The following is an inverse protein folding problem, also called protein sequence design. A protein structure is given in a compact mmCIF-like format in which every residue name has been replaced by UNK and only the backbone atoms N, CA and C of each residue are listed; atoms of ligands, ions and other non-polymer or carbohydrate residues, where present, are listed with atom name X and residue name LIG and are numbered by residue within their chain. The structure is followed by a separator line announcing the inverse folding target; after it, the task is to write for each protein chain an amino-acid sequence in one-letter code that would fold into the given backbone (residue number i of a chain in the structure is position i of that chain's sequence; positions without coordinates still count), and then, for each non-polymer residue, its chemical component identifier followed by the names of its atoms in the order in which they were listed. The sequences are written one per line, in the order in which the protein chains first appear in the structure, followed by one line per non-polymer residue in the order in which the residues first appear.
data_IF_716722931476
#
_entry.id   IF_716722931476
#
_cell.length_a   1.000
_cell.length_b   1.000
_cell.length_c   1.000
_cell.angle_alpha   90.00
_cell.angle_beta   90.00
_cell.angle_gamma   90.00
#
_symmetry.space_group_name_H-M   'P 1'
#
loop_
_entity.id
_entity.type
_entity.pdbx_description
1 polymer ?
#
# COMPACT_ATOMS: atom_id res chain seq x y z
N UNK A 1 -49.00 53.84 -12.08
CA UNK A 1 -48.59 52.64 -12.92
C UNK A 1 -47.32 53.21 -13.26
N UNK A 2 -46.88 54.34 -13.42
CA UNK A 2 -45.26 54.48 -13.85
C UNK A 2 -44.50 54.39 -12.42
N UNK A 3 -45.36 54.99 -11.42
CA UNK A 3 -43.97 54.35 -9.65
C UNK A 3 -44.13 52.76 -9.54
N UNK A 4 -45.18 52.04 -10.28
CA UNK A 4 -45.02 50.34 -9.82
C UNK A 4 -44.43 49.68 -10.93
N UNK A 5 -44.33 50.10 -11.55
CA UNK A 5 -43.14 49.66 -12.62
C UNK A 5 -41.32 49.84 -12.25
N UNK A 6 -41.49 51.15 -11.81
CA UNK A 6 -40.14 51.43 -11.63
C UNK A 6 -39.46 50.41 -9.71
N UNK A 7 -40.49 50.20 -9.27
CA UNK A 7 -40.66 49.35 -7.78
C UNK A 7 -40.20 47.91 -8.23
N UNK A 8 -40.94 47.42 -9.49
CA UNK A 8 -40.65 46.22 -9.34
C UNK A 8 -39.35 45.89 -10.14
N UNK A 9 -38.85 47.10 -11.63
CA UNK A 9 -38.14 46.83 -11.44
C UNK A 9 -36.37 46.67 -11.01
N UNK A 10 -36.65 47.99 -9.91
CA UNK A 10 -35.60 47.87 -8.91
C UNK A 10 -35.97 46.19 -8.10
N UNK A 11 -36.61 46.01 -7.60
CA UNK A 11 -36.28 44.46 -6.38
C UNK A 11 -36.28 43.57 -7.68
N UNK A 12 -36.24 43.45 -8.82
CA UNK A 12 -35.78 42.35 -10.00
C UNK A 12 -33.79 42.70 -10.28
N UNK A 13 -33.49 43.83 -10.03
CA UNK A 13 -31.96 44.02 -9.64
C UNK A 13 -31.83 43.82 -8.67
N UNK A 14 -32.57 43.60 -7.46
CA UNK A 14 -32.06 43.81 -6.01
C UNK A 14 -32.03 41.95 -6.01
N UNK A 15 -32.87 40.98 -6.87
CA UNK A 15 -32.62 40.27 -6.54
C UNK A 15 -31.76 39.06 -7.62
N UNK A 16 -31.29 40.04 -8.59
CA UNK A 16 -30.26 39.44 -9.38
C UNK A 16 -28.72 39.94 -8.72
N UNK A 17 -28.65 40.42 -7.65
CA UNK A 17 -27.38 40.70 -6.73
C UNK A 17 -27.48 39.88 -5.85
N UNK A 18 -28.24 39.17 -5.07
CA UNK A 18 -28.37 38.03 -4.18
C UNK A 18 -27.96 36.63 -4.48
N UNK A 19 -27.89 36.41 -5.85
CA UNK A 19 -27.73 35.43 -6.40
C UNK A 19 -26.23 34.46 -6.67
N UNK A 20 -25.46 36.03 -6.90
CA UNK A 20 -23.85 35.32 -6.90
C UNK A 20 -23.26 35.29 -5.91
N UNK A 21 -23.87 34.00 -5.30
CA UNK A 21 -22.83 32.90 -4.41
C UNK A 21 -21.28 32.91 -5.01
N UNK A 22 -20.62 33.94 -4.55
CA UNK A 22 -19.51 33.74 -5.43
C UNK A 22 -18.85 32.11 -5.26
N UNK A 23 -18.73 31.55 -5.98
CA UNK A 23 -18.17 30.11 -6.36
C UNK A 23 -16.69 30.75 -6.07
N UNK A 24 -16.11 30.36 -5.08
CA UNK A 24 -14.79 30.48 -4.46
C UNK A 24 -14.23 29.41 -5.95
N UNK A 25 -13.15 30.46 -6.31
CA UNK A 25 -12.76 29.92 -7.63
C UNK A 25 -11.15 29.29 -6.73
N UNK A 26 -11.42 27.81 -6.52
CA UNK A 26 -11.06 26.67 -6.30
C UNK A 26 -9.32 26.91 -7.22
N UNK A 27 -8.45 26.42 -6.75
CA UNK A 27 -7.29 26.96 -7.30
C UNK A 27 -6.81 26.53 -8.61
N UNK A 28 -7.51 25.01 -8.54
CA UNK A 28 -7.41 23.82 -9.51
C UNK A 28 -8.22 23.38 -10.31
N UNK A 29 -9.27 24.21 -10.07
CA UNK A 29 -10.54 24.09 -10.79
C UNK A 29 -10.29 24.12 -12.60
N UNK A 30 -11.08 22.96 -13.18
CA UNK A 30 -10.55 22.02 -14.54
C UNK A 30 -9.04 21.74 -15.11
N UNK A 31 -8.38 21.37 -14.05
CA UNK A 31 -7.04 20.44 -13.97
C UNK A 31 -7.67 19.36 -13.78
N UNK A 32 -6.54 17.97 -14.34
CA UNK A 32 -7.31 16.92 -13.75
C UNK A 32 -5.50 16.37 -13.42
N UNK A 33 -5.99 15.59 -12.15
CA UNK A 33 -4.57 14.49 -11.50
C UNK A 33 -5.38 13.17 -12.02
N UNK A 34 -4.05 12.67 -12.88
CA UNK A 34 -4.12 10.96 -13.16
C UNK A 34 -2.94 10.28 -12.25
N UNK A 35 -3.95 9.64 -11.49
CA UNK A 35 -2.94 8.87 -10.38
C UNK A 35 -3.14 6.84 -10.61
N UNK A 36 -2.06 6.55 -10.62
CA UNK A 36 -1.85 4.98 -10.60
C UNK A 36 -1.98 4.35 -9.16
N UNK A 37 -2.81 4.05 -9.21
CA UNK A 37 -3.06 3.28 -7.49
C UNK A 37 -3.31 1.86 -7.69
N UNK A 38 -3.83 1.10 -6.46
CA UNK A 38 -3.92 0.38 -6.10
C UNK A 38 -5.73 -0.40 -6.85
N UNK A 39 -6.24 -1.16 -6.67
CA UNK A 39 -7.52 -1.36 -7.25
C UNK A 39 -8.28 -2.34 -5.69
N UNK A 40 -7.77 -2.02 -4.59
CA UNK A 40 -8.01 -2.34 -3.04
C UNK A 40 -8.72 -1.39 -2.80
N UNK A 41 -9.97 -1.27 -1.94
CA UNK A 41 -10.40 -0.28 -1.19
C UNK A 41 -11.29 1.08 -1.83
N UNK A 42 -11.57 0.60 -3.22
CA UNK A 42 -11.95 1.86 -4.05
C UNK A 42 -13.08 2.69 -3.39
N UNK A 43 -13.83 2.38 -2.87
CA UNK A 43 -15.20 3.22 -2.69
C UNK A 43 -14.00 3.63 -1.29
N UNK A 44 -13.78 3.42 0.09
CA UNK A 44 -13.09 4.12 0.83
C UNK A 44 -12.03 5.26 0.88
N UNK A 45 -10.88 5.05 -0.42
CA UNK A 45 -10.06 5.80 -1.12
C UNK A 45 -11.11 6.89 -1.97
N UNK A 46 -11.95 6.45 -2.29
CA UNK A 46 -12.88 7.80 -3.26
C UNK A 46 -13.19 8.76 -2.00
N UNK A 47 -13.60 7.96 -0.57
CA UNK A 47 -14.96 8.73 -0.14
C UNK A 47 -13.80 9.52 0.82
N UNK A 48 -12.49 8.98 1.72
CA UNK A 48 -11.38 9.52 2.46
C UNK A 48 -10.37 10.41 1.54
N UNK A 49 -10.06 10.27 0.48
CA UNK A 49 -9.00 10.96 -0.25
C UNK A 49 -9.15 11.76 -1.15
N UNK A 50 -10.37 11.13 -2.33
CA UNK A 50 -10.56 11.61 -3.50
C UNK A 50 -11.58 12.72 -3.34
N UNK A 51 -12.82 12.51 -2.91
CA UNK A 51 -13.76 13.68 -2.68
C UNK A 51 -13.33 14.53 -1.90
N UNK A 52 -12.95 14.40 -0.73
CA UNK A 52 -12.07 15.55 -0.05
C UNK A 52 -11.20 16.88 -1.32
N UNK A 53 -9.96 15.66 -1.46
CA UNK A 53 -9.11 16.45 -2.09
C UNK A 53 -9.82 17.09 -3.32
N UNK A 54 -11.01 16.73 -3.98
CA UNK A 54 -11.45 17.38 -5.04
C UNK A 54 -12.34 18.86 -5.17
N UNK A 55 -13.17 18.16 -4.00
CA UNK A 55 -13.41 19.25 -2.93
C UNK A 55 -12.86 20.49 -2.61
N UNK A 56 -11.66 20.54 -2.07
CA UNK A 56 -10.47 21.34 -2.12
C UNK A 56 -9.86 22.13 -2.91
N UNK A 57 -9.89 21.10 -3.88
CA UNK A 57 -9.04 21.70 -4.65
C UNK A 57 -9.93 22.60 -6.42
N UNK A 58 -10.93 21.48 -6.53
CA UNK A 58 -11.57 22.18 -7.74
C UNK A 58 -11.27 21.15 -8.61
N UNK A 59 -10.10 19.76 -8.41
CA UNK A 59 -9.95 19.77 -9.82
C UNK A 59 -10.49 18.14 -10.01
N UNK A 60 -10.48 17.80 -11.03
CA UNK A 60 -10.93 16.25 -11.41
C UNK A 60 -9.73 15.10 -10.79
N UNK A 61 -9.78 14.10 -10.64
CA UNK A 61 -9.35 12.72 -10.00
C UNK A 61 -9.57 11.80 -10.86
N UNK A 62 -8.72 11.30 -11.87
CA UNK A 62 -8.82 9.99 -12.65
C UNK A 62 -8.23 9.09 -11.62
N UNK A 63 -8.59 8.09 -11.20
CA UNK A 63 -7.95 6.74 -10.52
C UNK A 63 -7.35 5.56 -11.34
N UNK A 64 -6.11 4.86 -11.69
CA UNK A 64 -6.51 3.97 -12.75
C UNK A 64 -5.76 2.94 -11.78
N UNK A 65 -6.89 2.02 -11.19
CA UNK A 65 -6.13 1.10 -10.14
C UNK A 65 -6.03 -0.13 -11.18
N UNK A 66 -4.83 -1.17 -10.51
CA UNK A 66 -4.54 -2.19 -11.28
C UNK A 66 -3.15 -2.79 -9.72
N UNK A 67 -2.77 -3.88 -10.38
CA UNK A 67 -1.93 -4.72 -9.33
C UNK A 67 -0.51 -3.76 -9.60
N UNK A 68 0.79 -4.16 -8.43
CA UNK A 68 1.46 -3.26 -9.09
C UNK A 68 2.28 -3.60 -10.26
N UNK A 69 2.40 -4.90 -10.42
CA UNK A 69 3.38 -5.67 -11.50
C UNK A 69 2.86 -4.98 -12.94
N UNK A 70 0.96 -5.26 -13.46
CA UNK A 70 0.29 -3.89 -14.12
C UNK A 70 0.87 -2.70 -14.53
N UNK A 71 0.77 -1.90 -13.11
CA UNK A 71 0.87 -0.47 -13.03
C UNK A 71 2.16 -0.25 -13.13
N UNK A 72 3.27 -1.19 -12.65
CA UNK A 72 5.03 -0.86 -13.62
C UNK A 72 4.34 -0.84 -15.32
N UNK A 73 3.94 -2.04 -15.74
CA UNK A 73 4.27 -2.00 -17.28
C UNK A 73 3.66 -0.72 -17.85
N UNK A 74 2.29 -0.40 -17.20
CA UNK A 74 1.83 0.92 -18.18
C UNK A 74 2.26 1.90 -17.60
N UNK A 75 3.26 2.33 -16.67
CA UNK A 75 3.87 3.28 -16.16
C UNK A 75 5.03 3.37 -17.46
N UNK A 76 5.98 2.02 -17.97
CA UNK A 76 7.11 2.23 -18.73
C UNK A 76 6.47 2.19 -20.09
N UNK A 77 5.48 2.07 -20.32
CA UNK A 77 4.99 2.23 -21.61
C UNK A 77 4.12 3.63 -22.11
N UNK A 78 3.95 4.18 -20.43
CA UNK A 78 3.14 5.22 -20.82
C UNK A 78 3.62 6.86 -21.07
N UNK A 79 2.86 7.41 -22.04
CA UNK A 79 3.61 8.96 -22.64
C UNK A 79 3.69 10.19 -21.34
N UNK A 80 4.52 10.87 -21.89
CA UNK A 80 4.95 12.39 -21.02
C UNK A 80 3.22 12.93 -20.75
N UNK A 81 3.14 12.76 -19.32
CA UNK A 81 2.05 13.72 -19.00
C UNK A 81 0.67 12.60 -18.58
N UNK A 82 0.78 11.36 -18.94
CA UNK A 82 -0.55 10.36 -18.86
C UNK A 82 -0.94 10.50 -17.83
N UNK A 83 0.75 9.90 -16.71
CA UNK A 83 0.01 9.87 -15.06
C UNK A 83 1.01 11.26 -14.46
N UNK A 84 0.48 11.98 -13.44
CA UNK A 84 0.64 12.55 -12.63
C UNK A 84 1.30 12.09 -11.24
N UNK A 85 0.93 11.04 -10.53
CA UNK A 85 1.25 10.28 -9.32
C UNK A 85 1.06 8.72 -9.34
N UNK A 86 1.92 8.45 -9.01
CA UNK A 86 1.67 6.84 -8.61
C UNK A 86 1.81 6.55 -7.38
N UNK A 87 1.15 5.85 -6.68
CA UNK A 87 1.05 5.06 -4.84
C UNK A 87 1.40 3.53 -5.11
N UNK A 88 2.72 3.57 -4.54
CA UNK A 88 3.04 2.04 -4.98
C UNK A 88 3.88 1.69 -4.36
N UNK A 89 4.41 0.12 -4.20
CA UNK A 89 4.99 -0.28 -3.10
C UNK A 89 6.42 -0.15 -3.49
N UNK A 90 7.48 -0.22 -2.24
CA UNK A 90 8.95 0.37 -2.23
C UNK A 90 9.66 -0.04 -3.61
N UNK A 91 9.56 -1.77 -3.18
CA UNK A 91 10.07 -2.50 -4.60
C UNK A 91 10.06 -1.46 -6.09
N UNK A 92 8.80 -1.37 -6.23
CA UNK A 92 8.58 -1.10 -7.33
C UNK A 92 8.87 0.36 -7.61
N UNK A 93 8.85 1.01 -6.89
CA UNK A 93 10.04 2.21 -6.85
C UNK A 93 10.79 2.54 -7.31
N UNK A 94 11.84 1.62 -6.87
CA UNK A 94 12.85 1.59 -6.99
C UNK A 94 13.29 0.78 -8.73
N UNK A 95 12.25 0.23 -8.87
CA UNK A 95 12.24 -0.66 -10.35
C UNK A 95 11.68 0.74 -11.43
N UNK A 96 11.14 1.69 -10.95
CA UNK A 96 10.06 2.62 -11.22
C UNK A 96 11.71 4.00 -11.28
N UNK A 97 12.17 4.32 -10.56
CA UNK A 97 13.45 5.15 -10.35
C UNK A 97 14.82 4.53 -11.45
N UNK A 98 14.84 3.14 -11.56
CA UNK A 98 15.61 2.90 -12.62
C UNK A 98 15.49 3.00 -13.78
N UNK A 99 14.10 3.01 -14.49
CA UNK A 99 13.54 3.20 -15.46
C UNK A 99 13.52 4.96 -15.87
N UNK A 100 13.41 5.62 -14.91
CA UNK A 100 13.37 7.00 -14.73
C UNK A 100 12.49 7.73 -15.13
N UNK A 101 11.21 7.13 -14.58
CA UNK A 101 9.97 7.49 -14.09
C UNK A 101 9.48 8.05 -12.99
N UNK A 102 10.33 8.13 -11.67
CA UNK A 102 9.70 8.97 -10.99
C UNK A 102 10.76 10.08 -11.05
N UNK A 103 10.25 11.46 -10.69
CA UNK A 103 10.88 12.93 -10.54
C UNK A 103 11.02 12.99 -9.48
N UNK A 104 11.59 14.05 -8.57
CA UNK A 104 12.08 14.56 -7.74
C UNK A 104 10.70 15.83 -6.99
N UNK A 105 10.35 15.98 -6.22
CA UNK A 105 9.46 16.38 -5.83
C UNK A 105 10.14 17.62 -4.72
N UNK A 106 9.50 19.05 -4.43
CA UNK A 106 9.83 19.58 -3.44
C UNK A 106 9.18 19.83 -1.93
N UNK A 107 10.10 18.84 -1.40
CA UNK A 107 9.65 18.66 -0.08
C UNK A 107 9.52 19.80 0.74
N UNK A 108 9.96 20.90 0.22
CA UNK A 108 9.66 22.14 1.04
C UNK A 108 8.22 22.53 1.27
N UNK A 109 7.39 21.70 0.29
CA UNK A 109 5.98 22.06 0.33
C UNK A 109 4.90 21.74 1.09
N UNK A 110 5.49 20.01 0.96
CA UNK A 110 4.96 19.13 2.06
C UNK A 110 5.28 19.61 3.48
N UNK A 111 3.80 20.56 4.36
CA UNK A 111 3.81 20.72 5.36
C UNK A 111 3.42 20.06 6.31
N UNK A 112 2.87 18.50 5.97
CA UNK A 112 2.88 17.82 6.70
C UNK A 112 4.05 16.51 7.14
N UNK A 113 4.98 16.85 6.38
CA UNK A 113 5.96 15.87 6.32
C UNK A 113 6.74 15.87 7.21
N UNK A 114 7.03 17.15 8.59
CA UNK A 114 7.12 17.30 9.94
C UNK A 114 6.82 16.40 10.52
N UNK A 115 5.83 15.61 10.42
CA UNK A 115 5.07 15.01 11.83
C UNK A 115 5.27 13.43 11.41
N UNK A 116 5.33 13.02 10.10
CA UNK A 116 5.66 12.07 10.04
C UNK A 116 7.04 10.98 10.18
N UNK A 117 7.01 10.02 10.25
CA UNK A 117 7.95 8.91 11.08
C UNK A 117 9.69 9.37 10.31
N UNK A 118 10.44 9.71 10.61
CA UNK A 118 12.03 9.81 9.89
C UNK A 118 12.65 9.05 8.98
N UNK A 119 11.73 7.52 9.35
CA UNK A 119 12.11 6.10 8.22
C UNK A 119 11.35 6.26 7.15
N UNK A 120 10.01 7.17 7.19
CA UNK A 120 9.42 6.97 6.51
C UNK A 120 9.22 8.74 5.36
N UNK A 121 9.69 9.66 6.00
CA UNK A 121 10.20 10.93 4.82
C UNK A 121 10.66 10.36 3.51
N UNK A 122 11.43 10.09 3.58
CA UNK A 122 12.33 9.69 2.21
C UNK A 122 13.16 8.62 2.35
N UNK A 123 12.65 7.18 2.20
CA UNK A 123 12.80 5.64 1.87
C UNK A 123 13.84 5.48 1.19
N UNK A 124 13.50 6.84 -0.25
CA UNK A 124 13.84 6.00 -1.66
C UNK A 124 15.39 7.38 -1.65
N UNK A 125 15.84 8.30 -0.41
CA UNK A 125 16.60 8.96 -0.57
C UNK A 125 15.90 10.90 -0.89
N UNK A 126 16.50 11.59 -0.52
CA UNK A 126 16.08 12.79 -0.66
C UNK A 126 15.68 13.46 -1.99
N UNK A 127 14.77 14.36 -2.04
CA UNK A 127 13.50 14.83 -3.02
C UNK A 127 12.76 13.51 -3.62
N UNK A 128 12.79 12.12 -3.44
CA UNK A 128 11.91 11.46 -3.60
C UNK A 128 10.20 11.10 -2.56
N UNK A 129 9.47 10.87 -2.92
CA UNK A 129 7.88 10.85 -2.02
C UNK A 129 8.58 10.20 -0.96
N UNK A 130 7.38 10.72 -0.11
CA UNK A 130 7.40 9.93 1.64
C UNK A 130 6.48 8.46 1.37
N UNK A 131 6.80 7.81 2.03
CA UNK A 131 5.69 6.67 2.47
C UNK A 131 4.28 7.48 2.98
N UNK A 132 3.12 6.61 2.75
CA UNK A 132 2.37 7.08 3.48
C UNK A 132 1.86 5.95 4.08
N UNK A 133 2.26 4.80 4.19
CA UNK A 133 1.84 3.61 4.93
C UNK A 133 2.83 2.83 5.16
N UNK A 134 3.29 1.81 6.74
CA UNK A 134 3.82 0.67 6.65
C UNK A 134 3.07 -0.55 6.16
N UNK A 135 3.94 -1.32 6.09
CA UNK A 135 3.35 -2.75 6.10
C UNK A 135 4.28 -3.61 6.60
N UNK A 136 3.75 -4.55 7.32
CA UNK A 136 4.58 -5.89 7.79
C UNK A 136 4.21 -7.38 7.09
N UNK A 137 5.05 -8.20 7.32
CA UNK A 137 4.66 -9.41 6.98
C UNK A 137 4.56 -10.68 8.05
N UNK A 138 3.35 -11.00 7.78
CA UNK A 138 3.07 -12.28 9.24
C UNK A 138 2.30 -13.23 8.82
N UNK A 139 1.82 -13.97 9.51
CA UNK A 139 0.94 -15.16 9.54
C UNK A 139 -0.57 -14.87 9.76
N UNK A 140 -1.26 -15.19 9.06
CA UNK A 140 -3.06 -14.74 9.25
C UNK A 140 -3.34 -16.81 9.54
N UNK A 141 -3.80 -17.39 10.53
CA UNK A 141 -4.31 -18.54 10.45
C UNK A 141 -5.81 -18.55 11.70
N UNK A 142 -6.48 -19.84 11.37
CA UNK A 142 -7.51 -20.10 11.95
C UNK A 142 -7.00 -21.16 13.48
N UNK A 143 -7.26 -20.63 14.91
CA UNK A 143 -6.90 -21.85 15.20
C UNK A 143 -7.90 -22.76 15.83
N UNK A 144 -8.99 -22.81 15.14
CA UNK A 144 -9.59 -23.82 15.23
C UNK A 144 -9.59 -25.25 14.29
N UNK A 145 -9.08 -24.35 13.07
CA UNK A 145 -9.19 -25.01 11.77
C UNK A 145 -7.24 -25.70 11.80
N UNK A 146 -6.29 -25.12 12.41
CA UNK A 146 -5.23 -25.55 12.40
C UNK A 146 -4.88 -26.72 13.24
N UNK A 147 -3.79 -27.37 12.51
CA UNK A 147 -3.36 -28.72 13.37
C UNK A 147 -2.67 -28.13 14.41
N UNK A 148 -1.32 -27.40 14.41
CA UNK A 148 -0.65 -26.31 15.01
C UNK A 148 -0.78 -25.50 15.36
N UNK A 149 -0.12 -24.94 16.65
CA UNK A 149 -0.14 -23.12 17.18
C UNK A 149 0.88 -22.91 16.22
N UNK A 150 0.75 -21.54 15.81
CA UNK A 150 2.07 -20.73 14.64
C UNK A 150 2.67 -19.69 15.32
N UNK A 151 4.08 -19.95 15.55
CA UNK A 151 4.33 -18.33 16.21
C UNK A 151 5.85 -18.20 15.48
N UNK A 152 6.34 -18.88 14.38
CA UNK A 152 7.49 -18.50 13.63
C UNK A 152 7.36 -18.72 12.30
N UNK A 153 8.10 -18.04 11.16
CA UNK A 153 8.13 -18.81 10.17
C UNK A 153 8.34 -20.25 9.58
N UNK A 154 9.36 -20.61 10.86
CA UNK A 154 10.00 -22.30 10.74
C UNK A 154 8.51 -22.98 11.01
N UNK A 155 7.50 -22.72 12.05
CA UNK A 155 6.31 -23.87 12.05
C UNK A 155 5.57 -23.83 10.78
N UNK A 156 5.81 -23.18 9.53
CA UNK A 156 5.04 -23.58 8.19
C UNK A 156 5.73 -25.06 7.57
N UNK A 157 7.16 -25.30 8.20
CA UNK A 157 7.62 -26.58 8.00
C UNK A 157 6.98 -27.44 8.49
N UNK A 158 6.03 -27.57 9.28
CA UNK A 158 5.33 -28.94 10.26
C UNK A 158 4.61 -29.79 9.11
N UNK A 159 4.60 -31.12 9.46
CA UNK A 159 4.34 -31.76 8.22
C UNK A 159 2.64 -32.24 8.11
N UNK A 160 2.35 -31.56 9.59
CA UNK A 160 0.51 -31.46 9.90
C UNK A 160 0.27 -30.68 9.25
N UNK A 161 0.88 -29.67 8.78
CA UNK A 161 0.63 -28.27 7.57
C UNK A 161 0.63 -29.14 6.08
N UNK A 162 0.42 -30.29 5.62
CA UNK A 162 0.59 -30.75 4.32
C UNK A 162 -0.52 -30.58 3.33
N UNK A 163 -0.71 -29.64 2.02
CA UNK A 163 -1.11 -29.14 1.15
C UNK A 163 -2.53 -28.01 1.97
N UNK A 164 -2.16 -27.06 3.07
CA UNK A 164 -3.18 -26.67 3.79
C UNK A 164 -2.80 -24.73 4.09
N UNK A 165 -1.09 -24.24 3.51
CA UNK A 165 -1.25 -23.09 3.88
C UNK A 165 -0.78 -22.50 2.12
N UNK A 166 -0.96 -21.43 2.48
CA UNK A 166 -1.00 -20.24 1.44
C UNK A 166 0.60 -19.29 1.34
N UNK A 167 1.31 -19.05 0.26
CA UNK A 167 2.55 -18.70 0.71
C UNK A 167 2.29 -17.12 -0.80
N UNK A 168 3.17 -16.29 -0.33
CA UNK A 168 3.25 -15.06 -1.57
C UNK A 168 4.02 -15.99 -2.83
N UNK A 169 4.16 -15.65 -4.02
CA UNK A 169 4.92 -15.86 -4.86
C UNK A 169 6.04 -14.62 -5.02
N UNK A 170 7.31 -15.18 -5.38
CA UNK A 170 8.12 -14.27 -4.88
C UNK A 170 8.17 -13.08 -5.77
N UNK A 171 7.44 -12.68 -6.92
CA UNK A 171 7.30 -11.94 -7.78
C UNK A 171 6.22 -10.52 -6.82
N UNK A 172 5.31 -10.87 -5.76
CA UNK A 172 4.65 -10.14 -4.85
C UNK A 172 5.36 -9.23 -3.81
N UNK A 173 4.74 -8.50 -3.75
CA UNK A 173 5.65 -7.22 -2.97
C UNK A 173 6.29 -8.49 -1.69
N UNK A 174 5.07 -9.35 -0.88
CA UNK A 174 5.32 -10.01 -0.10
C UNK A 174 6.28 -10.85 0.03
N UNK A 175 6.67 -11.22 -1.47
CA UNK A 175 7.32 -12.46 -1.67
C UNK A 175 8.96 -12.68 -1.33
N UNK A 176 9.58 -11.68 -1.51
CA UNK A 176 10.89 -11.22 -0.73
C UNK A 176 10.81 -11.14 0.57
N UNK A 177 9.90 -10.51 1.26
CA UNK A 177 9.85 -10.61 2.60
C UNK A 177 9.86 -11.77 3.14
N UNK A 178 9.31 -12.74 2.51
CA UNK A 178 8.91 -13.66 2.87
C UNK A 178 10.35 -14.59 3.01
N UNK A 179 11.06 -14.75 1.93
CA UNK A 179 12.15 -14.93 1.55
C UNK A 179 13.44 -15.02 2.21
N UNK A 180 13.25 -13.35 2.67
CA UNK A 180 14.19 -12.79 4.06
C UNK A 180 13.75 -13.36 5.05
N UNK A 181 12.55 -13.57 5.37
CA UNK A 181 11.52 -14.36 6.66
C UNK A 181 12.09 -15.87 6.68
N UNK A 182 12.16 -16.80 6.11
CA UNK A 182 12.78 -17.77 5.51
C UNK A 182 14.23 -17.53 5.92
N UNK A 183 15.29 -16.87 4.84
CA UNK A 183 16.22 -17.00 5.58
C UNK A 183 16.51 -17.08 7.29
N UNK A 184 16.04 -15.77 7.56
CA UNK A 184 15.94 -15.67 9.15
C UNK A 184 15.73 -17.20 10.06
N UNK A 185 14.60 -17.95 9.36
CA UNK A 185 13.71 -18.36 10.66
C UNK A 185 15.20 -20.08 10.29
N UNK A 186 16.18 -20.14 9.12
CA UNK A 186 17.22 -20.78 9.35
C UNK A 186 18.75 -20.39 9.84
N UNK A 187 18.66 -19.35 9.99
CA UNK A 187 19.85 -18.92 10.14
C UNK A 187 20.90 -18.72 9.05
N UNK A 188 20.07 -18.54 7.88
CA UNK A 188 20.46 -17.94 5.99
C UNK A 188 20.80 -16.90 6.20
N UNK A 189 21.75 -16.22 5.32
CA UNK A 189 21.93 -14.78 5.02
C UNK A 189 21.67 -14.92 3.16
N UNK A 190 20.52 -13.71 2.93
CA UNK A 190 20.37 -13.12 2.01
C UNK A 190 21.72 -12.95 0.40
N UNK A 191 21.90 -14.12 -0.49
CA UNK A 191 22.77 -13.60 -1.52
C UNK A 191 24.38 -14.24 -0.90
N UNK A 192 24.24 -15.03 0.00
CA UNK A 192 25.09 -15.78 0.39
C UNK A 192 24.80 -17.21 0.14
N UNK A 193 23.53 -17.42 0.91
CA UNK A 193 23.13 -18.78 1.52
C UNK A 193 22.14 -18.96 0.18
N UNK A 194 21.88 -18.20 -0.43
CA UNK A 194 20.75 -18.00 -2.21
C UNK A 194 20.29 -19.80 -2.10
N UNK A 195 21.48 -20.50 -2.30
CA UNK A 195 20.57 -22.06 -2.46
C UNK A 195 19.93 -23.03 -1.79
N UNK A 196 20.88 -22.84 0.02
CA UNK A 196 20.20 -23.46 1.41
C UNK A 196 19.04 -22.47 0.83
N UNK A 197 18.32 -21.27 0.87
CA UNK A 197 17.20 -20.84 1.33
C UNK A 197 16.10 -21.04 0.14
N UNK A 198 16.93 -21.52 -1.21
CA UNK A 198 15.66 -22.03 -2.15
C UNK A 198 15.67 -23.97 -1.75
N UNK A 199 17.17 -24.19 -1.29
CA UNK A 199 16.13 -25.95 -0.70
C UNK A 199 15.42 -25.48 0.31
N UNK A 200 15.58 -24.84 1.40
CA UNK A 200 14.44 -24.39 2.38
C UNK A 200 13.01 -24.74 1.85
N UNK A 201 13.22 -23.88 0.54
CA UNK A 201 11.78 -23.60 -0.12
C UNK A 201 10.84 -24.91 -0.59
N UNK A 202 11.93 -25.36 -1.22
CA UNK A 202 11.91 -26.69 -1.92
C UNK A 202 11.18 -28.01 -0.50
N UNK A 203 11.58 -27.57 0.33
CA UNK A 203 11.25 -28.63 1.44
C UNK A 203 10.16 -28.27 2.04
N UNK A 204 9.50 -26.90 1.70
CA UNK A 204 8.58 -26.28 2.66
C UNK A 204 7.21 -26.78 1.42
N UNK A 205 7.54 -27.09 0.23
CA UNK A 205 6.27 -27.68 -0.95
C UNK A 205 5.38 -28.52 -0.68
N UNK A 206 5.58 -29.56 0.07
CA UNK A 206 4.51 -30.22 0.31
C UNK A 206 3.50 -29.85 1.11
N UNK A 207 3.76 -28.77 1.83
CA UNK A 207 2.71 -27.84 2.67
C UNK A 207 2.00 -26.91 1.98
N UNK A 208 2.27 -26.20 0.59
CA UNK A 208 1.80 -25.41 0.03
C UNK A 208 0.42 -25.79 -0.82
N UNK A 209 -0.31 -25.48 -0.40
CA UNK A 209 -1.81 -25.66 -1.27
C UNK A 209 -1.47 -24.57 -2.40
N UNK A 210 -1.21 -23.26 -1.83
CA UNK A 210 -0.86 -21.98 -3.24
C UNK A 210 -0.22 -21.08 -3.22
N UNK A 211 0.28 -20.99 -4.03
CA UNK A 211 1.47 -19.78 -4.11
C UNK A 211 0.44 -18.58 -4.85
N UNK A 212 0.39 -17.04 -4.10
CA UNK A 212 -0.43 -16.13 -4.21
C UNK A 212 -0.03 -15.48 -5.38
N UNK A 213 -0.47 -14.41 -5.72
CA UNK A 213 -0.42 -13.31 -6.70
C UNK A 213 -1.54 -11.88 -6.14
N UNK A 214 -2.75 -12.47 -5.17
CA UNK A 214 -3.54 -11.85 -4.86
C UNK A 214 -3.93 -11.94 -3.45
N UNK A 215 -3.87 -11.04 -2.48
CA UNK A 215 -4.03 -11.74 -1.06
C UNK A 215 -5.97 -11.62 -0.81
N UNK A 216 -7.13 -11.15 -1.51
CA UNK A 216 -7.97 -10.82 -1.47
C UNK A 216 -8.40 -12.88 -1.87
N UNK A 217 -7.72 -13.33 -2.91
CA UNK A 217 -8.38 -14.94 -2.78
C UNK A 217 -7.65 -15.66 -2.48
N UNK A 218 -6.74 -15.45 -1.27
CA UNK A 218 -5.72 -16.11 -0.57
C UNK A 218 -6.91 -16.24 0.90
N UNK A 219 -7.67 -14.89 0.73
CA UNK A 219 -8.51 -14.99 2.03
C UNK A 219 -10.34 -15.79 1.88
N UNK A 220 -10.27 -15.43 0.89
CA UNK A 220 -11.00 -16.36 -0.27
C UNK A 220 -11.06 -18.04 0.84
N UNK A 221 -9.81 -18.03 0.42
CA UNK A 221 -9.21 -20.03 0.70
C UNK A 221 -9.51 -20.20 1.80
N UNK A 222 -8.74 -18.85 2.95
CA UNK A 222 -9.02 -19.08 4.29
C UNK A 222 -10.47 -19.16 4.64
N UNK A 223 -11.63 -18.38 4.29
CA UNK A 223 -12.76 -18.41 4.38
C UNK A 223 -13.71 -20.09 3.96
N UNK A 224 -12.96 -20.67 2.96
CA UNK A 224 -13.35 -21.82 2.44
C UNK A 224 -12.77 -23.11 3.11
N UNK A 225 -12.06 -22.80 4.29
CA UNK A 225 -11.34 -24.05 4.91
C UNK A 225 -10.38 -24.79 3.82
N UNK A 226 -10.28 -24.29 2.62
CA UNK A 226 -9.15 -24.83 1.64
C UNK A 226 -7.16 -24.72 2.22
N UNK A 227 -7.14 -23.97 3.03
CA UNK A 227 -6.34 -23.87 3.97
C UNK A 227 -6.22 -22.91 5.07
N UNK A 228 -5.73 -23.33 6.30
CA UNK A 228 -5.52 -23.21 7.58
C UNK A 228 -4.83 -21.83 7.99
N UNK A 229 -3.68 -21.72 7.32
CA UNK A 229 -2.73 -20.50 7.73
C UNK A 229 -1.98 -19.65 5.93
N UNK A 230 -1.93 -18.52 6.65
CA UNK A 230 -1.15 -18.16 5.20
C UNK A 230 -0.83 -16.90 5.25
N UNK A 231 0.59 -16.74 4.36
CA UNK A 231 1.40 -15.52 5.24
C UNK A 231 1.11 -14.56 4.15
N UNK A 232 0.62 -13.18 5.30
CA UNK A 232 0.55 -11.99 4.55
C UNK A 232 0.88 -10.59 4.83
N UNK A 233 0.65 -9.78 4.27
CA UNK A 233 0.79 -8.38 5.33
C UNK A 233 -0.61 -7.58 5.91
N UNK A 234 -0.16 -6.98 6.77
CA UNK A 234 -0.84 -6.54 7.88
C UNK A 234 -2.16 -6.08 7.41
N UNK A 235 -2.42 -5.19 6.64
CA UNK A 235 -2.83 -4.50 5.56
C UNK A 235 -4.34 -5.55 4.99
N UNK A 236 -3.93 -6.97 5.01
CA UNK A 236 -4.84 -8.35 5.14
C UNK A 236 -5.48 -8.42 5.80
N UNK A 237 -5.09 -8.26 6.96
CA UNK A 237 -5.33 -9.08 8.39
C UNK A 237 -7.24 -8.68 8.86
N UNK A 238 -7.00 -7.05 8.63
CA UNK A 238 -8.66 -6.42 8.71
C UNK A 238 -9.56 -6.94 7.83
N UNK A 239 -9.09 -6.86 6.57
CA UNK A 239 -9.91 -8.25 5.81
C UNK A 239 -10.44 -9.25 6.61
N UNK A 240 -9.58 -10.05 6.52
CA UNK A 240 -9.53 -12.02 6.86
C UNK A 240 -10.58 -11.72 8.18
N UNK A 241 -9.84 -10.73 9.24
CA UNK A 241 -10.64 -11.07 10.47
C UNK A 241 -12.22 -10.22 10.42
N UNK A 242 -12.52 -8.92 9.79
CA UNK A 242 -13.85 -8.99 9.57
C UNK A 242 -14.87 -10.32 8.89
N UNK A 243 -13.93 -10.88 7.85
CA UNK A 243 -15.11 -12.45 7.34
C UNK A 243 -15.04 -13.20 8.20
N UNK A 244 -14.06 -13.74 9.53
CA UNK A 244 -13.79 -14.62 10.43
C UNK A 244 -13.44 -13.98 11.66
N UNK A 245 -13.91 -14.08 12.56
CA UNK A 245 -13.53 -13.26 14.16
C UNK A 245 -12.44 -14.48 14.17
N UNK A 246 -12.10 -15.38 13.97
CA UNK A 246 -11.66 -16.26 14.64
C UNK A 246 -10.42 -16.33 14.03
N UNK A 247 -9.92 -15.66 13.20
CA UNK A 247 -8.74 -15.58 12.65
C UNK A 247 -7.96 -14.64 13.71
N UNK A 248 -6.69 -15.15 13.44
CA UNK A 248 -5.51 -14.34 14.48
C UNK A 248 -4.16 -13.73 13.40
N UNK A 249 -4.15 -12.78 14.27
CA UNK A 249 -2.41 -12.44 13.58
C UNK A 249 -1.23 -12.88 13.84
N UNK A 250 -0.03 -13.06 13.46
CA UNK A 250 1.04 -13.69 14.46
C UNK A 250 2.25 -12.85 13.79
N UNK A 251 2.87 -11.93 14.55
CA UNK A 251 4.23 -11.95 13.97
C UNK A 251 5.31 -12.58 14.36
N UNK A 252 5.79 -13.09 13.35
CA UNK A 252 6.97 -14.55 13.73
C UNK A 252 8.17 -14.27 14.32
N UNK A 253 8.49 -14.74 14.85
CA UNK A 253 9.42 -14.85 15.91
C UNK A 253 11.12 -14.27 14.96
N UNK A 254 11.20 -14.75 14.06
CA UNK A 254 12.46 -14.27 13.69
C UNK A 254 12.25 -13.11 12.90
N UNK A 255 11.02 -11.81 13.31
CA UNK A 255 11.72 -10.42 13.36
C UNK A 255 10.16 -10.03 12.36
N UNK A 256 9.75 -8.69 11.95
CA UNK A 256 9.01 -7.83 11.71
C UNK A 256 9.69 -7.06 9.93
N UNK A 257 9.74 -8.44 9.50
CA UNK A 257 9.79 -8.32 7.71
C UNK A 257 8.50 -7.45 7.18
N UNK A 258 9.34 -5.99 6.34
CA UNK A 258 8.23 -4.88 6.28
C UNK A 258 8.71 -3.90 5.32
N UNK A 259 7.74 -3.02 4.73
CA UNK A 259 8.15 -1.78 3.74
C UNK A 259 6.84 -0.97 4.04
N UNK A 260 6.84 -0.07 3.02
CA UNK A 260 6.21 0.78 2.45
C UNK A 260 5.39 0.88 1.29
N UNK A 261 4.18 1.28 1.49
CA UNK A 261 4.11 2.36 0.15
C UNK A 261 3.84 3.62 -0.25
N UNK A 262 4.17 4.36 -1.37
CA UNK A 262 4.54 5.49 -1.14
C UNK A 262 4.52 6.22 -2.55
N UNK A 263 3.91 7.88 -2.07
CA UNK A 263 3.17 8.61 -2.91
C UNK A 263 4.20 8.80 -3.54
N UNK A 264 4.66 9.19 -5.28
CA UNK A 264 5.71 10.15 -6.03
C UNK A 264 5.13 10.62 -7.20
N UNK A 265 5.85 11.80 -7.28
CA UNK A 265 5.23 12.53 -8.87
C UNK A 265 5.79 11.31 -10.14
N UNK A 266 5.21 11.38 -10.97
CA UNK A 266 5.64 10.73 -12.31
C UNK A 266 6.61 11.78 -13.23
N UNK A 267 8.09 11.35 -13.82
CA UNK A 267 8.40 12.08 -14.38
C UNK A 267 7.53 12.35 -16.04
N UNK A 268 7.78 13.82 -16.11
CA UNK A 268 6.35 14.33 -17.02
C UNK A 268 5.67 14.37 -16.74
N UNK A 269 5.19 14.56 -15.54
CA UNK A 269 3.62 15.34 -14.86
C UNK A 269 3.87 16.76 -15.34
N UNK A 270 2.64 17.22 -15.96
CA UNK A 270 2.10 18.08 -16.70
C UNK A 270 1.40 19.26 -15.41
N UNK A 271 1.07 18.36 -14.13
CA UNK A 271 0.18 18.89 -13.02
C UNK A 271 1.42 18.71 -11.65
N UNK A 272 2.59 19.07 -11.78
CA UNK A 272 3.40 18.64 -10.55
C UNK A 272 2.83 19.60 -9.15
N UNK A 273 2.59 21.16 -9.12
CA UNK A 273 2.14 21.53 -8.05
C UNK A 273 1.09 20.80 -7.10
N UNK A 274 0.17 20.32 -8.47
CA UNK A 274 -1.02 19.96 -7.88
C UNK A 274 -0.70 18.82 -7.49
N UNK A 275 -0.09 17.42 -8.02
CA UNK A 275 0.72 16.39 -7.29
C UNK A 275 1.43 16.39 -5.98
N UNK A 276 2.45 17.78 -5.85
CA UNK A 276 2.95 17.86 -4.96
C UNK A 276 1.69 18.08 -3.67
N UNK A 277 0.72 18.98 -3.92
CA UNK A 277 0.19 19.74 -3.44
C UNK A 277 -1.03 18.25 -2.41
N UNK A 278 -0.97 17.18 -3.96
CA UNK A 278 -2.31 15.71 -3.36
C UNK A 278 -0.85 15.11 -2.31
N UNK A 279 0.32 14.59 -2.16
CA UNK A 279 0.99 14.46 -1.69
C UNK A 279 1.09 14.48 -0.29
N UNK A 280 1.24 16.46 -0.33
CA UNK A 280 1.08 17.09 1.32
C UNK A 280 -0.15 16.53 1.98
N UNK A 281 -1.43 16.57 0.76
CA UNK A 281 -2.62 16.11 1.49
C UNK A 281 -2.83 14.75 2.13
N UNK A 282 -2.33 13.91 1.24
CA UNK A 282 -2.10 12.45 1.90
C UNK A 282 -1.66 12.02 2.92
N UNK A 283 -0.80 12.85 4.00
CA UNK A 283 0.15 13.48 4.90
C UNK A 283 -0.67 14.01 6.02
N UNK A 284 -2.09 14.35 5.71
CA UNK A 284 -2.65 15.24 6.68
C UNK A 284 -3.59 14.16 7.43
N UNK A 285 -3.59 14.78 9.06
CA UNK A 285 -3.77 14.14 10.31
C UNK A 285 -4.84 13.36 9.94
N UNK A 286 -5.98 14.50 9.40
CA UNK A 286 -7.61 14.00 9.36
C UNK A 286 -7.66 13.27 8.11
N UNK A 287 -6.97 12.54 7.05
CA UNK A 287 -7.01 11.54 6.22
C UNK A 287 -6.45 10.52 6.84
N UNK A 288 -4.85 10.31 7.46
CA UNK A 288 -3.78 9.28 7.85
C UNK A 288 -5.09 8.86 9.26
N UNK A 289 -5.53 9.64 9.82
CA UNK A 289 -6.45 9.44 10.85
C UNK A 289 -7.80 7.99 10.51
N UNK A 290 -8.43 9.11 9.64
CA UNK A 290 -9.62 8.14 8.29
C UNK A 290 -9.60 7.00 8.09
N UNK A 291 -8.47 6.96 7.48
CA UNK A 291 -7.53 5.91 6.93
C UNK A 291 -7.06 4.70 7.80
N UNK A 292 -6.70 4.87 8.80
CA UNK A 292 -6.51 4.04 10.41
C UNK A 292 -8.05 3.87 10.92
N UNK A 293 -8.89 4.71 11.18
CA UNK A 293 -10.24 4.34 11.75
C UNK A 293 -11.02 3.51 11.00
N UNK A 294 -10.75 3.46 8.90
CA UNK A 294 -11.46 2.12 8.83
C UNK A 294 -10.97 1.23 8.52
N UNK A 295 -9.50 0.94 9.15
CA UNK A 295 -9.12 -0.07 8.81
C UNK A 295 -8.02 -0.36 7.65
N UNK A 296 -7.94 0.66 6.43
CA UNK A 296 -7.43 0.77 5.45
C UNK A 296 -5.82 0.77 5.18
N UNK A 297 -5.08 1.59 6.35
CA UNK A 297 -3.57 2.23 6.21
C UNK A 297 -3.12 2.54 7.20
N UNK A 298 -2.02 2.15 7.46
CA UNK A 298 -1.06 1.88 8.71
C UNK A 298 -1.03 3.35 8.41
N UNK A 299 -0.91 4.75 9.96
CA UNK A 299 -0.56 5.71 9.60
C UNK A 299 1.16 5.88 9.92
N UNK A 300 1.17 6.98 9.06
CA UNK A 300 3.03 7.07 9.26
C UNK A 300 3.32 8.26 9.61
N UNK A 301 2.19 9.27 10.50
CA UNK A 301 2.35 10.27 11.53
C UNK A 301 2.31 10.10 12.96
N UNK A 302 3.39 10.59 13.26
CA UNK A 302 4.08 10.20 14.55
C UNK A 302 3.16 11.17 15.87
N UNK A 303 2.27 11.79 15.55
CA UNK A 303 1.34 12.27 16.44
C UNK A 303 -0.41 11.98 16.23
N UNK A 304 -0.64 10.96 15.50
CA UNK A 304 -1.64 10.01 15.13
C UNK A 304 -1.76 9.07 16.87
N UNK A 305 -2.86 9.04 17.46
CA UNK A 305 -2.89 8.07 18.65
C UNK A 305 -3.97 7.08 18.19
N UNK A 306 -3.89 6.16 18.31
CA UNK A 306 -4.78 4.97 17.98
C UNK A 306 -5.08 4.49 19.22
N UNK A 307 -6.55 3.88 19.56
CA UNK A 307 -6.80 2.72 20.57
C UNK A 307 -6.26 2.13 20.42
N UNK A 308 -6.51 0.79 21.57
CA UNK A 308 -5.69 -0.51 21.24
C UNK A 308 -6.14 -1.35 20.25
N UNK A 309 -7.59 -1.49 19.67
CA UNK A 309 -8.21 -2.22 19.07
C UNK A 309 -7.60 -2.15 17.48
N UNK A 310 -7.41 -0.70 16.86
CA UNK A 310 -6.92 -0.22 15.62
C UNK A 310 -5.32 -0.62 15.66
N UNK A 311 -5.17 -0.06 16.85
CA UNK A 311 -3.30 -0.58 16.93
C UNK A 311 -2.71 -1.83 16.55
N UNK A 312 -3.62 -2.31 16.99
CA UNK A 312 -3.29 -3.92 16.88
C UNK A 312 -3.66 -4.32 15.56
N UNK A 313 -3.79 -4.00 14.86
CA UNK A 313 -3.87 -4.34 13.30
C UNK A 313 -2.83 -4.02 12.36
N UNK A 314 -2.53 -2.79 12.96
CA UNK A 314 -0.94 -2.17 11.75
C UNK A 314 0.52 -2.42 12.50
N UNK A 315 1.54 -1.62 11.70
CA UNK A 315 2.66 -1.41 11.88
C UNK A 315 2.65 -0.26 12.49
N UNK A 316 2.21 0.00 13.99
CA UNK A 316 2.32 1.09 14.69
C UNK A 316 3.27 1.17 15.82
N UNK A 317 3.20 2.84 16.01
CA UNK A 317 4.13 2.95 17.61
C UNK A 317 5.25 2.09 17.42
N UNK A 318 6.31 1.90 18.60
CA UNK A 318 7.53 1.16 18.41
C UNK A 318 7.57 0.41 17.55
N UNK A 319 6.93 -0.76 16.83
CA UNK A 319 6.95 -1.69 16.07
C UNK A 319 7.41 -1.13 14.54
N UNK A 320 6.86 0.42 14.36
CA UNK A 320 8.10 1.02 13.18
C UNK A 320 9.20 1.06 13.47
N UNK A 321 10.13 1.37 14.49
CA UNK A 321 11.21 1.06 14.23
C UNK A 321 11.92 -0.06 14.42
N UNK A 322 11.04 -1.14 14.58
CA UNK A 322 11.67 -2.68 14.54
C UNK A 322 11.71 -3.30 13.30
N UNK A 323 10.98 -2.34 12.07
CA UNK A 323 11.06 -2.75 10.79
C UNK A 323 12.09 -3.34 10.49
N UNK A 324 12.49 -4.64 9.88
CA UNK A 324 13.23 -5.25 8.86
C UNK A 324 12.98 -5.04 7.59
N UNK A 325 13.75 -4.03 6.70
CA UNK A 325 13.50 -3.81 5.41
C UNK A 325 14.24 -4.65 4.61
N UNK A 326 14.22 -4.84 3.76
CA UNK A 326 15.06 -5.88 2.50
C UNK A 326 16.10 -4.63 1.71
N UNK A 327 16.85 -4.88 1.51
CA UNK A 327 17.98 -3.93 0.37
C UNK A 327 17.22 -4.51 -0.98
N UNK A 328 16.28 -3.08 -1.24
CA UNK A 328 15.45 -3.31 -2.69
C UNK A 328 16.65 -3.40 -4.01
N UNK A 329 17.77 -2.96 -3.77
CA UNK A 329 18.67 -2.54 -4.89
C UNK A 329 19.59 -4.12 -5.05
N UNK A 330 19.70 -4.84 -4.08
CA UNK A 330 19.77 -6.01 -4.02
C UNK A 330 18.09 -7.20 -4.58
N UNK A 331 17.62 -6.80 -4.09
CA UNK A 331 16.42 -7.79 -4.13
C UNK A 331 15.80 -7.66 -5.70
N UNK A 332 15.99 -6.30 -6.27
CA UNK A 332 15.18 -6.16 -7.71
C UNK A 332 16.71 -6.47 -8.75
N UNK A 333 17.49 -6.50 -8.45
CA UNK A 333 18.67 -7.42 -9.36
C UNK A 333 18.70 -8.68 -9.34
N UNK A 334 18.61 -8.98 -8.26
CA UNK A 334 18.28 -10.82 -8.36
C UNK A 334 16.93 -11.46 -8.38
N UNK A 335 16.03 -10.36 -8.43
CA UNK A 335 14.52 -11.37 -8.77
C UNK A 335 14.15 -11.73 -9.73
N UNK A 336 14.90 -11.44 -10.80
CA UNK A 336 14.82 -12.57 -12.24
C UNK A 336 14.92 -14.12 -11.73
N UNK A 337 16.47 -13.92 -11.26
CA UNK A 337 16.80 -15.57 -11.31
C UNK A 337 16.01 -16.24 -9.93
N UNK A 338 15.94 -15.21 -9.17
CA UNK A 338 14.77 -15.92 -8.08
C UNK A 338 13.62 -16.25 -8.36
N UNK A 339 13.00 -15.69 -9.43
CA UNK A 339 12.11 -16.38 -10.17
C UNK A 339 11.98 -17.34 -10.84
N UNK A 340 12.45 -17.34 -11.42
CA UNK A 340 12.74 -18.81 -12.60
C UNK A 340 13.09 -20.02 -11.20
N UNK A 341 14.08 -19.94 -9.85
CA UNK A 341 14.64 -21.08 -9.31
C UNK A 341 12.95 -21.14 -8.22
N UNK A 342 11.81 -20.16 -8.20
CA UNK A 342 10.75 -20.13 -7.59
C UNK A 342 9.99 -20.79 -8.79
N UNK A 343 9.76 -20.40 -9.72
CA UNK A 343 9.17 -20.98 -11.16
C UNK A 343 9.23 -22.88 -10.57
N UNK A 344 10.81 -22.71 -10.97
CA UNK A 344 10.98 -24.41 -10.80
C UNK A 344 10.74 -25.20 -9.30
N UNK A 345 10.68 -24.60 -8.66
CA UNK A 345 10.10 -25.43 -6.66
C UNK A 345 8.66 -25.10 -6.97
N UNK A 346 7.84 -24.41 -7.30
CA UNK A 346 6.52 -24.29 -7.20
C UNK A 346 5.55 -24.64 -8.30
N UNK A 347 5.93 -24.20 -9.54
CA UNK A 347 4.87 -24.86 -10.43
C UNK A 347 5.12 -25.95 -10.64
N UNK A 348 3.45 -25.94 -10.90
CA UNK A 348 2.66 -27.49 -11.25
C UNK A 348 2.92 -28.49 -12.19
N UNK A 349 3.77 -29.45 -11.98
CA UNK A 349 4.11 -30.45 -13.59
C UNK A 349 2.78 -30.89 -14.11
#
# INVERSE_FOLDING_TARGET
MKKLVSLCLALLLLVSLCGAVLAEDKPYAGQTLTISTFAFNAELLQKNIYDPFMEMTGCTIVADGASNAVRVTKLAEAAEGDYDVVIIGDMFVKQLMAEGKIDTLDTSKLTNLDAVYDNAKAPMGEGYGPAYTFNRLGIVYNPEDCPIEITSFADLWDPELRDYIAIPAITNTSGPLFYYGVAAAFGLEPGKDDDAIFAKLAELKPNVKSTYTSANNTITMLNQGEICAAVLLDYSYTTAKSANPAYVWVNPAEGLFGGYNMLNVITGSKNKELAELFIDFYLSFDLQYAEAMDGVDCPVRADIVLDEEHAQNFTYGEMVNQLILPDWDFVTANLPGWTERWNETFSVK
#
